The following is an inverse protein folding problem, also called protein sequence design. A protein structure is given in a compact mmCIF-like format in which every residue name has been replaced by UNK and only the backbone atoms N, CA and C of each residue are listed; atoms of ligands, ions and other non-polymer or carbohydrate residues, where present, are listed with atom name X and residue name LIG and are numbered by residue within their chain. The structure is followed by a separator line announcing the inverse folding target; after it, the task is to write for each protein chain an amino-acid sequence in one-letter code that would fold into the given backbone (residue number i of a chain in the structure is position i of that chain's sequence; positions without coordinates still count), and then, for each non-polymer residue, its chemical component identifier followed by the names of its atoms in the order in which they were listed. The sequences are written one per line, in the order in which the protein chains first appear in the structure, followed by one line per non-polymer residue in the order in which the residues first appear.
data_IF_737994759677
#
_entry.id   IF_737994759677
#
_cell.length_a   1.000
_cell.length_b   1.000
_cell.length_c   1.000
_cell.angle_alpha   90.00
_cell.angle_beta   90.00
_cell.angle_gamma   90.00
#
_symmetry.space_group_name_H-M   'P 1'
#
loop_
_entity.id
_entity.type
_entity.pdbx_description
1 polymer ?
#
# COMPACT_ATOMS: atom_id res chain seq x y z
N UNK A 1 -15.14 -27.26 -32.52
CA UNK A 1 -14.37 -27.29 -31.12
C UNK A 1 -14.63 -26.01 -30.80
N UNK A 2 -14.66 -25.81 -29.34
CA UNK A 2 -15.64 -24.30 -29.41
C UNK A 2 -14.58 -23.40 -28.59
N UNK A 3 -14.12 -22.16 -29.31
CA UNK A 3 -13.30 -21.13 -29.19
C UNK A 3 -13.33 -20.64 -27.54
N UNK A 4 -14.73 -20.87 -26.88
CA UNK A 4 -15.11 -21.10 -25.74
C UNK A 4 -14.37 -21.47 -24.89
N UNK A 5 -14.23 -22.85 -24.93
CA UNK A 5 -13.40 -23.75 -24.10
C UNK A 5 -11.85 -23.62 -24.24
N UNK A 6 -11.41 -23.17 -25.03
CA UNK A 6 -10.05 -22.37 -25.33
C UNK A 6 -9.62 -21.43 -24.44
N UNK A 7 -10.15 -20.50 -23.94
CA UNK A 7 -10.64 -19.30 -23.43
C UNK A 7 -10.87 -19.97 -22.15
N UNK A 8 -11.21 -20.86 -21.26
CA UNK A 8 -11.44 -20.86 -19.89
C UNK A 8 -10.37 -22.31 -19.96
N UNK A 9 -9.64 -22.40 -20.55
CA UNK A 9 -8.38 -23.14 -20.48
C UNK A 9 -7.36 -22.34 -20.54
N UNK A 10 -6.81 -21.19 -21.11
CA UNK A 10 -6.22 -20.49 -20.74
C UNK A 10 -6.22 -19.90 -19.00
N UNK A 11 -7.44 -19.35 -18.73
CA UNK A 11 -7.81 -18.52 -17.30
C UNK A 11 -7.10 -20.23 -16.53
N UNK A 12 -7.63 -21.41 -16.63
CA UNK A 12 -7.32 -22.55 -15.62
C UNK A 12 -5.89 -22.28 -15.30
N UNK A 13 -4.92 -22.16 -16.55
CA UNK A 13 -3.46 -21.90 -16.74
C UNK A 13 -3.29 -21.07 -15.28
N UNK A 14 -3.54 -19.75 -15.81
CA UNK A 14 -3.57 -18.55 -15.17
C UNK A 14 -3.85 -18.73 -13.56
N UNK A 15 -5.04 -19.10 -12.87
CA UNK A 15 -5.21 -19.85 -11.99
C UNK A 15 -4.96 -20.66 -10.87
N UNK A 16 -3.66 -21.51 -11.91
CA UNK A 16 -3.06 -22.66 -10.95
C UNK A 16 -1.95 -21.95 -10.61
N UNK A 17 -1.68 -21.11 -10.57
CA UNK A 17 -0.25 -20.14 -9.65
C UNK A 17 -0.90 -19.40 -8.43
N UNK A 18 -2.57 -19.58 -8.88
CA UNK A 18 -2.95 -18.87 -7.46
C UNK A 18 -3.38 -19.62 -6.59
N UNK A 19 -3.74 -20.74 -7.02
CA UNK A 19 -4.05 -22.11 -6.54
C UNK A 19 -3.23 -22.91 -5.90
N UNK A 20 -1.98 -23.20 -5.85
CA UNK A 20 -0.77 -23.77 -5.66
C UNK A 20 0.20 -22.69 -4.89
N UNK A 21 0.15 -22.60 -3.60
CA UNK A 21 0.36 -22.08 -2.72
C UNK A 21 1.28 -22.99 -1.90
N UNK A 22 2.37 -22.59 -1.86
CA UNK A 22 3.31 -23.43 -0.91
C UNK A 22 3.85 -23.38 0.05
N UNK A 23 4.01 -23.97 1.12
CA UNK A 23 4.60 -24.07 2.55
C UNK A 23 5.12 -22.84 2.68
N UNK A 24 6.19 -22.33 2.05
CA UNK A 24 7.14 -20.99 1.97
C UNK A 24 6.20 -19.70 1.70
N UNK A 25 5.35 -19.82 1.11
CA UNK A 25 4.54 -18.83 0.97
C UNK A 25 3.72 -18.46 2.22
N UNK A 26 2.65 -19.31 2.81
CA UNK A 26 2.02 -19.35 3.93
C UNK A 26 3.08 -18.45 4.87
N UNK A 27 4.38 -18.96 4.85
CA UNK A 27 5.51 -18.38 6.00
C UNK A 27 5.35 -17.10 6.06
N UNK A 28 5.71 -16.78 4.43
CA UNK A 28 5.92 -15.06 4.25
C UNK A 28 4.67 -14.61 4.37
N UNK A 29 3.65 -14.81 4.21
CA UNK A 29 2.40 -14.12 4.62
C UNK A 29 1.95 -14.31 5.86
N UNK A 30 2.64 -15.21 6.63
CA UNK A 30 2.42 -15.64 8.49
C UNK A 30 3.53 -14.30 9.09
N UNK A 31 5.11 -13.98 8.16
CA UNK A 31 5.64 -13.20 8.74
C UNK A 31 5.12 -11.58 9.01
N UNK A 32 4.75 -11.64 7.25
CA UNK A 32 4.01 -10.31 7.07
C UNK A 32 2.79 -9.64 7.87
N UNK A 33 1.67 -10.71 8.01
CA UNK A 33 0.42 -10.75 9.34
C UNK A 33 1.11 -10.22 10.61
N UNK A 34 2.15 -10.78 10.66
CA UNK A 34 2.45 -10.75 12.54
C UNK A 34 3.44 -9.29 12.61
N UNK A 35 3.65 -8.70 11.34
CA UNK A 35 4.13 -7.40 11.26
C UNK A 35 3.03 -6.07 11.60
N UNK A 36 2.04 -6.26 10.31
CA UNK A 36 0.68 -5.42 10.39
C UNK A 36 0.49 -6.20 12.23
N UNK A 37 -0.33 -6.64 12.87
CA UNK A 37 -0.37 -7.01 13.88
C UNK A 37 0.90 -6.25 15.06
N UNK A 38 1.84 -6.31 14.72
CA UNK A 38 2.56 -5.66 16.07
C UNK A 38 2.79 -3.77 15.26
N UNK A 39 2.45 -3.38 13.99
CA UNK A 39 1.65 -2.11 13.76
C UNK A 39 0.59 -1.58 14.59
N UNK A 40 -0.19 -2.69 14.34
CA UNK A 40 -1.85 -2.34 14.93
C UNK A 40 -1.48 -2.12 16.45
N UNK A 41 -0.63 -2.47 17.44
CA UNK A 41 -0.35 -3.08 18.62
C UNK A 41 0.49 -1.75 19.20
N UNK A 42 1.05 -1.03 18.13
CA UNK A 42 2.09 0.26 18.44
C UNK A 42 1.14 1.33 18.33
N UNK A 43 0.10 1.32 17.20
CA UNK A 43 -1.09 2.27 17.13
C UNK A 43 -1.74 2.48 18.51
N UNK A 44 -2.33 1.63 19.06
CA UNK A 44 -2.85 1.08 20.17
C UNK A 44 -2.17 1.69 20.94
N UNK A 45 -1.20 1.66 20.96
CA UNK A 45 -0.22 2.22 22.25
C UNK A 45 -0.20 2.97 22.48
N UNK A 46 0.28 4.51 21.23
CA UNK A 46 0.22 5.57 20.89
C UNK A 46 -1.16 6.40 21.23
N UNK A 47 -2.61 5.89 20.99
CA UNK A 47 -3.66 5.91 20.95
C UNK A 47 -3.97 6.29 22.12
N UNK A 48 -3.82 5.56 23.54
CA UNK A 48 -3.35 5.19 24.57
C UNK A 48 -2.54 6.58 25.39
N UNK A 49 -1.49 6.45 25.02
CA UNK A 49 -0.35 7.30 25.89
C UNK A 49 -0.06 8.24 24.91
N UNK A 50 -0.88 8.48 24.16
CA UNK A 50 -0.43 10.10 23.45
C UNK A 50 0.38 9.68 22.10
N UNK A 51 0.93 11.24 21.59
CA UNK A 51 2.15 10.99 20.29
C UNK A 51 3.30 11.02 20.94
N UNK A 52 3.66 11.45 22.49
CA UNK A 52 4.67 11.11 22.93
C UNK A 52 5.42 9.95 23.06
N UNK A 53 4.44 9.30 23.03
CA UNK A 53 5.39 7.80 22.46
C UNK A 53 6.42 7.63 20.90
N UNK A 54 6.14 8.58 20.22
CA UNK A 54 6.84 8.29 19.08
C UNK A 54 8.04 9.65 18.63
N UNK A 55 8.02 10.20 19.86
CA UNK A 55 9.37 11.47 20.31
C UNK A 55 8.87 12.64 19.74
N UNK A 56 7.96 12.39 19.62
CA UNK A 56 7.55 13.52 19.54
C UNK A 56 7.37 15.37 20.24
N UNK A 57 8.07 15.91 20.23
CA UNK A 57 7.87 17.12 21.06
C UNK A 57 7.24 18.34 20.75
N UNK A 58 7.12 19.61 21.68
CA UNK A 58 6.74 20.85 21.01
C UNK A 58 7.05 21.63 20.03
N UNK A 59 8.64 21.48 20.02
CA UNK A 59 10.06 22.29 19.12
C UNK A 59 9.58 20.86 18.02
N UNK A 60 9.91 19.98 18.13
CA UNK A 60 9.61 19.15 16.68
C UNK A 60 8.31 18.31 16.54
N UNK A 61 7.31 18.78 16.40
CA UNK A 61 5.94 17.96 15.90
C UNK A 61 5.63 17.80 14.46
N UNK A 62 6.46 17.57 13.83
CA UNK A 62 7.05 17.07 12.45
C UNK A 62 7.89 15.60 12.93
N UNK A 63 7.47 14.53 12.39
CA UNK A 63 8.32 13.47 12.85
C UNK A 63 8.15 12.00 11.69
N UNK A 64 8.11 11.04 12.50
CA UNK A 64 8.45 9.81 11.37
C UNK A 64 6.74 9.76 10.51
N UNK A 65 6.06 10.07 11.28
CA UNK A 65 4.62 10.07 10.53
C UNK A 65 4.55 10.88 8.92
N UNK A 66 4.57 12.16 9.60
CA UNK A 66 5.17 13.13 7.98
C UNK A 66 6.09 12.74 7.18
N UNK A 67 7.02 12.32 7.58
CA UNK A 67 8.11 11.78 6.52
C UNK A 67 7.48 10.38 5.80
N UNK A 68 6.79 9.40 6.70
CA UNK A 68 6.14 8.53 5.74
C UNK A 68 5.26 9.28 4.95
N UNK A 69 4.47 10.13 4.82
CA UNK A 69 3.49 10.10 4.45
C UNK A 69 4.33 10.90 2.94
N UNK A 70 5.34 11.85 3.03
CA UNK A 70 5.95 12.48 1.86
C UNK A 70 6.77 11.19 0.91
N UNK A 71 7.11 10.58 1.84
CA UNK A 71 7.67 9.61 1.12
C UNK A 71 6.36 8.44 0.28
N UNK A 72 5.32 8.36 1.15
CA UNK A 72 4.59 7.33 0.26
C UNK A 72 3.52 8.13 -0.79
N UNK A 73 3.64 9.37 -1.13
CA UNK A 73 3.11 10.29 -1.92
C UNK A 73 4.06 10.46 -3.07
N UNK A 74 5.49 10.41 -2.66
CA UNK A 74 6.88 10.84 -3.50
C UNK A 74 6.08 8.84 -4.41
N UNK A 75 6.20 7.84 -3.83
CA UNK A 75 6.14 6.72 -4.24
C UNK A 75 4.46 6.67 -5.24
N UNK A 76 3.68 7.46 -4.92
CA UNK A 76 2.61 7.59 -5.89
C UNK A 76 2.88 8.38 -7.02
N UNK A 77 3.34 9.74 -6.91
CA UNK A 77 3.83 10.19 -8.04
C UNK A 77 5.14 9.49 -9.25
N UNK A 78 5.18 8.70 -8.63
CA UNK A 78 6.57 7.80 -9.59
C UNK A 78 5.31 7.04 -10.63
N UNK A 79 4.65 6.19 -9.82
CA UNK A 79 3.69 5.52 -10.61
C UNK A 79 2.46 5.83 -11.48
N UNK A 80 2.74 7.82 -11.19
CA UNK A 80 1.23 8.48 -12.64
C UNK A 80 2.72 8.54 -13.19
N UNK A 81 3.51 9.39 -13.01
CA UNK A 81 4.60 9.56 -14.14
C UNK A 81 4.69 8.51 -14.88
N UNK A 82 5.26 7.55 -14.54
CA UNK A 82 5.28 5.68 -15.28
C UNK A 82 4.26 6.04 -16.07
N UNK A 83 3.04 5.64 -15.92
CA UNK A 83 1.27 5.59 -16.54
C UNK A 83 1.64 6.58 -17.74
N UNK A 84 1.64 8.11 -17.40
CA UNK A 84 2.10 9.11 -18.04
C UNK A 84 2.32 9.20 -19.22
N UNK A 85 3.90 9.07 -19.22
CA UNK A 85 4.88 9.46 -19.83
C UNK A 85 5.27 8.18 -20.58
N UNK A 86 4.96 6.78 -20.26
CA UNK A 86 4.75 5.60 -21.30
C UNK A 86 3.84 5.64 -22.22
N UNK A 87 2.56 6.68 -21.39
CA UNK A 87 1.80 6.43 -22.38
C UNK A 87 1.82 7.38 -23.60
N UNK A 88 2.60 9.00 -23.42
CA UNK A 88 2.72 9.91 -24.34
C UNK A 88 3.50 9.05 -25.14
N UNK A 89 5.16 8.69 -24.80
CA UNK A 89 6.11 7.96 -25.65
C UNK A 89 5.85 6.55 -26.43
N UNK A 90 4.23 6.40 -26.17
CA UNK A 90 3.79 5.27 -27.05
C UNK A 90 4.33 3.72 -26.64
N UNK A 91 5.20 3.68 -25.65
CA UNK A 91 5.78 2.32 -25.54
C UNK A 91 4.50 1.03 -25.48
N UNK A 92 4.66 0.30 -26.13
CA UNK A 92 3.86 -0.66 -26.45
C UNK A 92 3.83 -2.09 -25.29
N UNK A 93 5.06 -2.10 -24.74
CA UNK A 93 5.17 -3.00 -23.88
C UNK A 93 4.75 -2.54 -22.38
N UNK A 94 4.89 -1.70 -22.08
CA UNK A 94 4.17 -0.82 -20.69
C UNK A 94 3.43 -1.90 -20.21
N UNK A 95 2.36 -2.46 -21.37
CA UNK A 95 1.09 -2.53 -21.02
C UNK A 95 0.88 -3.83 -19.21
N UNK A 96 1.79 -4.48 -19.18
CA UNK A 96 1.90 -5.18 -17.91
C UNK A 96 2.16 -4.35 -17.06
N UNK A 97 3.45 -3.54 -16.97
CA UNK A 97 3.76 -2.66 -15.91
C UNK A 97 3.18 -1.65 -15.38
N UNK A 98 2.60 -0.83 -16.54
CA UNK A 98 1.34 0.02 -16.15
C UNK A 98 0.28 0.02 -14.88
N UNK A 99 -0.46 -1.30 -15.63
CA UNK A 99 -1.69 -1.91 -14.49
C UNK A 99 -0.96 -2.28 -12.83
N UNK A 100 0.39 -2.56 -12.92
CA UNK A 100 0.98 -2.76 -12.03
C UNK A 100 1.49 -1.59 -10.79
N UNK A 101 1.72 -0.30 -11.80
CA UNK A 101 2.16 0.96 -11.21
C UNK A 101 0.77 1.23 -10.77
N UNK A 102 -0.20 1.51 -11.49
CA UNK A 102 -1.32 2.11 -10.65
C UNK A 102 -1.81 1.55 -9.38
N UNK A 103 -1.50 0.71 -9.46
CA UNK A 103 -2.13 -0.63 -8.07
C UNK A 103 -1.12 0.15 -7.17
N UNK A 104 0.10 0.30 -7.18
CA UNK A 104 1.07 0.52 -6.47
C UNK A 104 0.66 2.45 -5.92
N UNK A 105 0.60 2.99 -6.78
CA UNK A 105 0.16 4.31 -6.61
C UNK A 105 -1.27 4.12 -5.39
N UNK A 106 -2.41 3.53 -6.00
CA UNK A 106 -3.61 3.56 -4.91
C UNK A 106 -3.30 3.33 -4.03
N UNK A 107 -2.31 2.14 -3.78
CA UNK A 107 -1.78 1.81 -2.19
C UNK A 107 -1.10 2.59 -1.25
N UNK A 108 -0.06 3.07 -2.21
CA UNK A 108 0.46 3.92 -1.60
C UNK A 108 0.12 5.41 -0.96
N UNK A 109 -1.22 6.02 -1.67
CA UNK A 109 -1.71 6.72 -1.09
C UNK A 109 -2.65 6.12 -0.12
N UNK A 110 -3.83 5.43 0.18
CA UNK A 110 -3.95 5.04 1.38
C UNK A 110 -2.88 4.51 2.38
N UNK A 111 -1.36 4.30 2.49
CA UNK A 111 -0.80 4.20 3.75
C UNK A 111 -0.59 5.76 3.70
N UNK A 112 -0.51 6.61 3.03
CA UNK A 112 0.08 8.02 2.91
C UNK A 112 -0.78 8.14 4.22
N UNK A 113 -2.10 8.81 3.48
CA UNK A 113 -3.34 9.19 4.21
C UNK A 113 -3.19 8.74 5.42
N UNK A 114 -3.13 7.31 5.38
CA UNK A 114 -3.25 6.48 6.79
C UNK A 114 -2.15 7.31 8.03
N UNK A 115 -0.91 7.58 7.80
CA UNK A 115 0.25 7.95 8.16
C UNK A 115 -0.31 9.70 8.73
N UNK A 116 -0.90 10.40 8.32
CA UNK A 116 -1.78 11.81 8.76
C UNK A 116 -2.83 11.37 9.06
N UNK A 117 -3.54 10.73 9.21
CA UNK A 117 -4.46 10.02 10.43
C UNK A 117 -4.28 9.83 11.15
N UNK A 118 -3.00 9.32 11.76
CA UNK A 118 -2.47 8.75 12.89
C UNK A 118 -1.57 9.79 13.51
N UNK A 119 -1.35 10.52 12.99
CA UNK A 119 -0.62 11.77 13.30
C UNK A 119 -1.30 13.19 13.91
N UNK A 120 -3.03 13.18 13.62
CA UNK A 120 -3.83 14.04 14.50
C UNK A 120 -4.35 13.79 15.70
N UNK A 121 -3.56 12.77 16.54
CA UNK A 121 -3.69 12.33 17.91
C UNK A 121 -4.92 12.25 17.84
N UNK A 122 -5.96 12.97 17.63
CA UNK A 122 -7.72 13.00 18.09
C UNK A 122 -8.25 12.68 16.88
N UNK A 123 -8.40 11.71 16.23
CA UNK A 123 -8.93 11.05 15.07
C UNK A 123 -10.03 11.34 15.18
N UNK A 124 -11.06 11.21 16.08
CA UNK A 124 -12.47 11.45 16.03
C UNK A 124 -13.12 12.32 16.25
N UNK A 125 -12.08 13.60 16.11
CA UNK A 125 -12.95 14.51 16.50
C UNK A 125 -12.24 15.35 14.54
N UNK A 126 -11.88 15.07 13.90
CA UNK A 126 -11.27 15.52 12.39
C UNK A 126 -12.74 15.67 11.74
N UNK A 127 -14.07 15.23 11.75
CA UNK A 127 -15.25 15.97 10.94
C UNK A 127 -15.64 17.18 12.01
N UNK A 128 -15.38 17.39 13.15
CA UNK A 128 -16.22 18.33 14.22
C UNK A 128 -15.77 19.58 13.74
N UNK A 129 -14.36 19.73 13.22
CA UNK A 129 -13.74 21.45 13.13
C UNK A 129 -14.35 22.57 12.51
#
# INVERSE_FOLDING_TARGET
MDHRQKIIGEDAILFDHISKTGWRFYLFISILTALVLWGVFAYVTQYRNGLTVTGLSRQVFWGVYITNFVFFIGISHAGTLISAILRIAKAEWRRSITRSAELITVIALFFGVGNVLIDLGRPDRMLYA
#
